data_IF_109759585332
#
_entry.id   IF_109759585332
#
_cell.length_a   1.000
_cell.length_b   1.000
_cell.length_c   1.000
_cell.angle_alpha   90.00
_cell.angle_beta   90.00
_cell.angle_gamma   90.00
#
_symmetry.space_group_name_H-M   'P 1'
#
loop_
_entity.id
_entity.type
_entity.pdbx_description
1 polymer ?
#
# COMPACT_ATOMS: atom_id res chain seq x y z
N UNK A 1 44.01 -52.51 -43.99
CA UNK A 1 42.66 -51.67 -43.45
C UNK A 1 42.39 -51.23 -42.47
N UNK A 2 42.49 -50.52 -42.23
CA UNK A 2 41.66 -49.59 -40.94
C UNK A 2 41.74 -49.61 -39.95
N UNK A 3 42.39 -49.18 -38.81
CA UNK A 3 41.67 -47.86 -37.73
C UNK A 3 41.21 -48.38 -36.59
N UNK A 4 41.35 -47.38 -36.10
CA UNK A 4 40.67 -47.20 -34.27
C UNK A 4 41.64 -47.44 -33.16
N UNK A 5 42.43 -47.13 -32.63
CA UNK A 5 42.04 -45.80 -32.44
C UNK A 5 41.12 -45.62 -31.37
N UNK A 6 41.83 -45.30 -29.84
CA UNK A 6 41.19 -44.55 -28.67
C UNK A 6 39.76 -44.71 -28.53
N UNK A 7 39.26 -44.94 -27.13
CA UNK A 7 38.02 -44.09 -26.46
C UNK A 7 37.35 -45.63 -25.38
N UNK A 8 37.69 -45.49 -24.57
CA UNK A 8 37.03 -44.64 -23.34
C UNK A 8 37.47 -44.09 -22.62
N UNK A 9 37.93 -43.01 -22.32
CA UNK A 9 38.47 -42.29 -21.20
C UNK A 9 36.94 -42.05 -20.52
N UNK A 10 36.91 -41.89 -19.03
CA UNK A 10 36.13 -41.29 -17.89
C UNK A 10 35.20 -41.24 -18.49
N UNK A 11 34.05 -42.58 -18.02
CA UNK A 11 32.80 -42.15 -17.47
C UNK A 11 32.53 -42.05 -15.99
N UNK A 12 32.44 -40.61 -16.19
CA UNK A 12 31.07 -40.25 -14.82
C UNK A 12 32.10 -40.14 -13.38
N UNK A 13 33.17 -39.28 -13.33
CA UNK A 13 33.10 -38.08 -12.07
C UNK A 13 33.22 -36.80 -13.15
N UNK A 14 32.25 -35.79 -12.30
CA UNK A 14 31.73 -35.57 -11.19
C UNK A 14 30.29 -35.61 -10.84
N UNK A 15 29.24 -35.85 -9.91
CA UNK A 15 27.95 -35.77 -9.54
C UNK A 15 28.65 -34.54 -8.13
N UNK A 16 29.13 -33.53 -8.56
CA UNK A 16 29.46 -32.26 -8.34
C UNK A 16 29.04 -30.96 -8.45
N UNK A 17 27.88 -31.17 -9.53
CA UNK A 17 27.01 -29.44 -10.25
C UNK A 17 26.13 -28.94 -9.65
N UNK A 18 25.19 -29.64 -8.67
CA UNK A 18 24.83 -29.21 -7.30
C UNK A 18 24.52 -27.85 -6.43
N UNK A 19 25.66 -27.04 -7.02
CA UNK A 19 26.51 -26.08 -6.17
C UNK A 19 26.49 -24.50 -7.08
N UNK A 20 25.50 -24.00 -6.88
CA UNK A 20 25.32 -22.22 -7.41
C UNK A 20 24.07 -22.81 -7.99
N UNK A 21 22.67 -23.59 -7.85
CA UNK A 21 21.66 -22.19 -7.59
C UNK A 21 20.82 -21.87 -6.25
N UNK A 22 22.14 -21.72 -5.41
CA UNK A 22 21.62 -20.39 -4.61
C UNK A 22 20.62 -19.31 -4.90
N UNK A 23 19.37 -19.32 -5.59
CA UNK A 23 18.92 -18.36 -6.12
C UNK A 23 19.12 -17.12 -4.84
N UNK A 24 19.63 -16.19 -5.14
CA UNK A 24 20.32 -15.02 -5.21
C UNK A 24 18.84 -14.05 -5.26
N UNK A 25 18.20 -14.27 -4.37
CA UNK A 25 16.75 -13.28 -4.21
C UNK A 25 17.94 -11.74 -3.60
N UNK A 26 18.54 -11.50 -4.96
CA UNK A 26 18.61 -10.00 -5.52
C UNK A 26 16.97 -9.79 -5.99
N UNK A 27 16.37 -9.01 -4.81
CA UNK A 27 15.65 -8.16 -5.01
C UNK A 27 16.52 -6.94 -5.85
N UNK A 28 16.48 -7.05 -7.34
CA UNK A 28 16.74 -5.68 -8.47
C UNK A 28 16.06 -4.47 -7.09
N UNK A 29 17.14 -3.36 -6.91
CA UNK A 29 16.58 -2.56 -6.10
C UNK A 29 15.98 -1.70 -7.33
N UNK A 30 14.17 -1.92 -6.26
CA UNK A 30 12.88 -1.89 -7.09
C UNK A 30 13.02 -0.94 -8.07
N UNK A 31 12.85 -1.10 -8.63
CA UNK A 31 12.14 -0.31 -9.79
C UNK A 31 10.99 0.73 -9.29
N UNK A 32 11.15 1.62 -9.38
CA UNK A 32 9.92 2.26 -7.84
C UNK A 32 8.47 2.27 -8.96
N UNK A 33 7.45 1.34 -8.78
CA UNK A 33 6.32 1.22 -9.32
C UNK A 33 5.45 2.48 -8.77
N UNK A 34 4.77 3.38 -9.69
CA UNK A 34 3.86 4.17 -9.85
C UNK A 34 2.88 2.93 -8.90
N UNK A 35 2.22 2.94 -8.10
CA UNK A 35 1.24 2.54 -7.30
C UNK A 35 0.76 3.74 -6.29
N UNK A 36 -0.50 3.77 -6.18
CA UNK A 36 -1.23 4.58 -5.22
C UNK A 36 -1.43 3.98 -3.67
N UNK A 37 -0.54 5.13 -3.20
CA UNK A 37 -0.85 4.85 -1.35
C UNK A 37 -1.96 4.71 -1.10
N UNK A 38 -2.48 3.25 0.14
CA UNK A 38 -3.59 3.02 0.32
C UNK A 38 -3.91 4.28 1.54
N UNK A 39 -5.07 4.15 1.90
CA UNK A 39 -5.62 5.62 2.56
C UNK A 39 -5.47 5.34 4.08
N UNK A 40 -5.27 4.22 4.27
CA UNK A 40 -4.60 4.51 6.12
C UNK A 40 -3.36 5.03 6.36
N UNK A 41 -2.56 4.48 5.11
CA UNK A 41 -0.93 4.93 5.55
C UNK A 41 -1.08 6.70 4.61
N UNK A 42 -1.90 7.32 3.39
CA UNK A 42 -2.06 8.42 3.74
C UNK A 42 -2.53 9.18 4.96
N UNK A 43 -3.58 8.81 5.48
CA UNK A 43 -4.14 9.42 6.77
C UNK A 43 -3.03 9.41 7.75
N UNK A 44 -2.04 9.28 8.38
CA UNK A 44 -0.70 9.25 8.59
C UNK A 44 -0.64 10.69 8.68
N UNK A 45 -0.48 11.29 7.46
CA UNK A 45 -0.21 12.71 7.43
C UNK A 45 -1.10 14.11 7.73
N UNK A 46 -2.16 13.41 8.02
CA UNK A 46 -3.52 14.15 8.36
C UNK A 46 -3.15 15.07 9.47
N UNK A 47 -2.71 16.37 9.89
CA UNK A 47 -2.71 17.63 10.62
C UNK A 47 -3.85 16.86 11.40
N UNK A 48 -4.25 16.46 13.36
CA UNK A 48 -5.03 16.36 13.76
C UNK A 48 -5.98 17.13 13.85
N UNK A 49 -5.52 18.48 13.83
CA UNK A 49 -6.94 19.58 13.89
C UNK A 49 -7.41 20.33 12.86
N UNK A 50 -6.90 19.91 11.37
CA UNK A 50 -7.02 20.12 10.09
C UNK A 50 -8.55 19.62 9.53
N UNK A 51 -9.69 19.85 9.07
CA UNK A 51 -10.96 19.62 8.72
C UNK A 51 -10.18 18.99 7.42
N UNK A 52 -8.96 19.03 6.78
CA UNK A 52 -8.82 18.71 5.18
C UNK A 52 -7.16 18.14 5.22
N UNK A 53 -7.22 17.24 4.47
CA UNK A 53 -6.04 16.35 4.26
C UNK A 53 -5.39 16.71 3.09
N UNK A 54 -4.28 17.17 2.92
CA UNK A 54 -3.32 17.39 1.48
C UNK A 54 -2.23 16.92 1.68
N UNK A 55 -1.90 15.58 1.24
CA UNK A 55 -0.74 15.64 1.17
C UNK A 55 -0.22 14.93 -0.59
N UNK A 56 0.90 14.71 -0.67
CA UNK A 56 1.28 14.51 -2.17
C UNK A 56 2.75 13.63 -2.17
N UNK A 57 2.62 12.54 -3.17
CA UNK A 57 3.41 12.02 -3.15
C UNK A 57 4.73 11.84 -4.31
N UNK A 58 5.32 10.79 -5.12
CA UNK A 58 6.05 10.93 -6.67
C UNK A 58 5.01 11.31 -7.22
N UNK A 59 3.65 10.56 -7.71
CA UNK A 59 2.89 10.34 -8.54
C UNK A 59 1.79 10.80 -8.32
N UNK A 60 0.94 11.04 -7.04
CA UNK A 60 -0.05 11.28 -6.94
C UNK A 60 -0.48 12.94 -5.63
N UNK A 61 -1.53 13.37 -5.97
CA UNK A 61 -1.91 14.00 -4.92
C UNK A 61 -3.03 13.74 -4.17
N UNK A 62 -3.20 13.32 -3.13
CA UNK A 62 -4.67 13.10 -2.12
C UNK A 62 -4.89 14.06 -1.40
N UNK A 63 -6.06 14.62 -1.40
CA UNK A 63 -6.90 15.44 -0.85
C UNK A 63 -7.99 14.68 0.28
N UNK A 64 -8.34 15.09 1.44
CA UNK A 64 -9.49 14.87 1.99
C UNK A 64 -10.25 16.00 2.41
N UNK A 65 -11.37 15.62 2.62
CA UNK A 65 -12.35 16.41 3.82
C UNK A 65 -12.93 16.02 4.34
N UNK A 66 -13.07 16.08 6.43
CA UNK A 66 -13.56 15.55 7.02
C UNK A 66 -14.64 16.50 7.44
N UNK A 67 -15.85 15.84 7.99
CA UNK A 67 -17.18 16.13 8.01
C UNK A 67 -16.92 15.59 9.59
N UNK A 68 -17.24 16.67 10.76
CA UNK A 68 -17.06 16.44 11.95
C UNK A 68 -18.79 16.74 12.54
N UNK A 69 -19.14 15.55 13.10
CA UNK A 69 -20.02 15.82 14.08
C UNK A 69 -20.36 16.79 15.36
N UNK A 70 -21.55 17.85 14.98
CA UNK A 70 -21.01 19.05 16.32
C UNK A 70 -21.46 18.34 17.42
N UNK A 71 -20.96 18.91 18.44
CA UNK A 71 -21.07 18.31 20.01
C UNK A 71 -22.74 19.40 19.98
N UNK A 72 -23.57 18.24 20.70
CA UNK A 72 -25.20 19.26 20.73
C UNK A 72 -25.81 18.32 19.97
N UNK A 73 -25.43 18.03 18.55
CA UNK A 73 -26.29 17.38 17.26
C UNK A 73 -26.49 15.92 17.89
N UNK A 74 -25.27 15.22 17.71
CA UNK A 74 -25.21 13.66 17.95
C UNK A 74 -24.48 13.56 19.45
N UNK A 75 -23.38 13.77 19.88
CA UNK A 75 -22.07 13.24 20.41
C UNK A 75 -22.69 13.22 22.05
N UNK A 76 -23.89 13.47 22.30
CA UNK A 76 -24.12 13.21 23.40
C UNK A 76 -25.14 12.24 23.88
N UNK A 77 -26.14 11.57 22.22
CA UNK A 77 -27.01 10.68 22.69
C UNK A 77 -26.02 9.19 22.53
N UNK A 78 -24.80 9.09 21.55
CA UNK A 78 -24.69 7.98 21.42
C UNK A 78 -22.89 7.91 21.86
N UNK A 79 -22.49 7.22 23.12
CA UNK A 79 -21.16 6.80 23.14
C UNK A 79 -20.05 6.24 21.83
N UNK A 80 -20.76 6.13 21.06
CA UNK A 80 -19.70 5.63 20.04
C UNK A 80 -19.30 6.79 19.31
N UNK A 81 -20.14 7.97 19.31
CA UNK A 81 -19.34 8.99 18.58
C UNK A 81 -18.43 9.91 19.41
N UNK A 82 -18.67 9.77 20.66
CA UNK A 82 -17.73 10.86 21.35
C UNK A 82 -15.73 9.90 21.84
N UNK A 83 -16.08 9.06 20.81
CA UNK A 83 -14.42 8.20 20.84
C UNK A 83 -13.59 8.67 19.21
N UNK A 84 -14.62 8.66 18.17
CA UNK A 84 -13.80 9.12 17.24
C UNK A 84 -15.58 10.13 16.44
N UNK A 85 -15.73 11.78 16.51
CA UNK A 85 -16.29 12.67 15.48
C UNK A 85 -16.30 12.90 14.31
N UNK A 86 -15.65 12.32 13.68
CA UNK A 86 -15.91 12.34 11.91
C UNK A 86 -17.11 11.21 11.65
N UNK A 87 -18.45 12.02 10.88
CA UNK A 87 -19.42 11.22 10.38
C UNK A 87 -19.15 11.22 9.14
N UNK A 88 -18.13 11.82 7.68
CA UNK A 88 -17.76 11.43 6.72
C UNK A 88 -16.66 12.07 6.19
N UNK A 89 -16.15 11.09 5.51
CA UNK A 89 -14.82 12.11 4.72
C UNK A 89 -15.05 12.17 3.24
N UNK A 90 -15.04 13.16 2.26
CA UNK A 90 -14.72 13.38 0.51
C UNK A 90 -13.26 13.05 0.31
N UNK A 91 -12.89 12.08 -0.46
CA UNK A 91 -11.46 11.54 -0.31
C UNK A 91 -11.88 11.97 -2.09
N UNK A 92 -10.31 12.26 -1.92
CA UNK A 92 -9.90 12.38 -3.88
C UNK A 92 -8.52 11.85 -4.17
N UNK A 93 -7.91 11.44 -4.81
CA UNK A 93 -6.84 10.91 -5.79
C UNK A 93 -6.45 11.55 -7.26
N UNK A 94 -5.95 12.27 -7.09
CA UNK A 94 -5.27 13.37 -8.42
C UNK A 94 -3.75 12.83 -9.02
N UNK A 95 -3.77 12.03 -10.27
CA UNK A 95 -2.50 11.84 -10.78
C UNK A 95 -1.87 12.98 -11.20
N UNK A 96 -0.70 13.14 -10.94
CA UNK A 96 0.45 14.33 -10.73
C UNK A 96 0.45 14.57 -12.29
N UNK A 97 0.86 13.45 -13.25
CA UNK A 97 1.48 13.69 -14.32
C UNK A 97 0.21 13.98 -15.42
N UNK A 98 -0.91 13.51 -15.20
CA UNK A 98 -1.84 13.60 -16.14
C UNK A 98 -2.88 14.43 -15.49
N UNK A 99 -3.19 15.00 -14.38
CA UNK A 99 -3.84 15.94 -14.05
C UNK A 99 -5.74 14.79 -13.80
N UNK A 100 -5.53 13.66 -13.77
CA UNK A 100 -6.51 12.86 -14.02
C UNK A 100 -7.18 12.48 -12.32
N UNK A 101 -8.56 12.39 -12.22
CA UNK A 101 -8.83 12.03 -10.93
C UNK A 101 -8.90 10.88 -10.85
N UNK A 102 -8.03 9.58 -10.16
CA UNK A 102 -8.27 8.46 -10.41
C UNK A 102 -8.86 7.63 -9.79
N UNK A 103 -9.28 8.89 -8.85
CA UNK A 103 -10.29 7.85 -7.24
C UNK A 103 -11.02 8.93 -7.04
N UNK A 104 -12.36 9.01 -6.62
CA UNK A 104 -13.10 9.67 -5.45
C UNK A 104 -14.26 8.72 -5.01
N UNK A 105 -14.09 9.18 -3.54
CA UNK A 105 -14.88 8.32 -2.90
C UNK A 105 -15.25 9.17 -1.79
N UNK A 106 -16.99 8.60 -1.24
CA UNK A 106 -16.98 9.10 0.33
C UNK A 106 -16.87 8.59 0.99
N UNK A 107 -16.73 8.45 2.21
CA UNK A 107 -16.24 7.19 3.23
C UNK A 107 -17.01 7.75 4.78
N UNK A 108 -17.73 6.69 4.99
CA UNK A 108 -19.07 7.11 6.42
C UNK A 108 -18.15 6.32 7.56
N UNK A 109 -17.69 6.77 8.22
CA UNK A 109 -17.72 6.29 9.33
C UNK A 109 -18.22 5.42 10.13
N UNK A 110 -18.11 3.94 9.90
CA UNK A 110 -18.56 2.69 10.94
C UNK A 110 -18.19 2.87 11.94
N UNK A 111 -19.56 2.77 12.73
CA UNK A 111 -19.32 2.85 14.37
C UNK A 111 -18.12 2.43 14.82
N UNK A 112 -17.24 3.16 15.82
CA UNK A 112 -15.92 2.66 16.28
C UNK A 112 -15.63 1.45 17.28
N UNK A 113 -16.88 1.78 17.85
CA UNK A 113 -17.34 0.44 18.99
C UNK A 113 -17.39 -0.85 18.19
N UNK A 114 -17.37 -0.68 16.65
CA UNK A 114 -17.77 -2.64 16.54
C UNK A 114 -15.86 -2.81 15.79
N UNK A 115 -14.56 -2.23 15.66
CA UNK A 115 -13.73 -2.00 15.71
C UNK A 115 -12.33 -2.11 16.86
N UNK A 116 -13.37 -1.07 17.57
CA UNK A 116 -12.27 -0.53 18.88
C UNK A 116 -12.85 -1.74 20.36
N UNK A 117 -14.44 -2.83 20.47
CA UNK A 117 -14.26 -3.58 21.19
C UNK A 117 -13.19 -4.19 21.27
N UNK A 118 -12.22 -4.45 22.22
CA UNK A 118 -11.41 -5.31 22.70
C UNK A 118 -12.08 -5.51 24.82
#
# INVERSE_FOLDING_TARGET
MRSHILRIIFLSFPLLLQACDRQYLFERPGEEVKEEKPLWWVLQHKDPYSRNLEYEDKWYSYEAEFRYIRPGEDIFRTPLFAQCPIESARYKVTDKSTGEVVRRETLTQIPCGTCHRR
#
